data_IF_998255489067
#
_entry.id   IF_998255489067
#
_cell.length_a   1.000
_cell.length_b   1.000
_cell.length_c   1.000
_cell.angle_alpha   90.00
_cell.angle_beta   90.00
_cell.angle_gamma   90.00
#
_symmetry.space_group_name_H-M   'P 1'
#
loop_
_entity.id
_entity.type
_entity.pdbx_description
1 polymer ?
#
# COMPACT_ATOMS: atom_id res chain seq x y z
N UNK A 1 5.83 -26.12 12.97
CA UNK A 1 6.28 -25.69 11.68
C UNK A 1 6.13 -24.32 11.52
N UNK A 2 7.52 -23.36 11.51
CA UNK A 2 7.01 -21.56 11.95
C UNK A 2 6.54 -20.98 10.17
N UNK A 3 5.39 -20.51 10.57
CA UNK A 3 5.11 -19.86 9.46
C UNK A 3 4.99 -18.68 9.00
N UNK A 4 5.39 -18.06 8.02
CA UNK A 4 5.67 -16.55 7.69
C UNK A 4 4.35 -15.77 7.18
N UNK A 5 3.93 -14.95 7.65
CA UNK A 5 2.97 -14.32 7.47
C UNK A 5 3.77 -12.10 7.18
N UNK A 6 3.32 -12.02 5.90
CA UNK A 6 4.08 -10.64 5.49
C UNK A 6 2.60 -9.46 5.64
N UNK A 7 2.63 -8.24 6.59
CA UNK A 7 1.83 -7.60 7.01
C UNK A 7 1.72 -6.15 6.12
N UNK A 8 1.37 -5.93 5.29
CA UNK A 8 1.43 -4.97 4.12
C UNK A 8 0.89 -3.36 4.50
N UNK A 9 1.96 -2.52 4.58
CA UNK A 9 1.15 -1.00 4.81
C UNK A 9 1.25 -0.35 3.47
N UNK A 10 -0.07 -0.60 2.77
CA UNK A 10 0.01 0.13 1.35
C UNK A 10 0.20 1.98 1.73
N UNK A 11 0.25 2.64 0.84
CA UNK A 11 0.80 3.95 0.88
C UNK A 11 1.01 4.82 -0.21
N UNK A 12 0.40 5.58 -0.52
CA UNK A 12 0.19 6.21 -1.83
C UNK A 12 1.47 7.10 -1.49
N UNK A 13 2.04 7.33 -3.06
CA UNK A 13 3.44 8.07 -3.20
C UNK A 13 2.62 9.89 -3.28
N UNK A 14 3.82 10.25 -2.44
CA UNK A 14 4.06 11.61 -2.70
C UNK A 14 5.94 11.99 -2.83
N UNK A 15 6.41 12.66 -3.38
CA UNK A 15 7.55 12.77 -3.60
C UNK A 15 8.04 13.88 -2.10
N UNK A 16 7.70 14.17 -1.23
CA UNK A 16 8.19 14.79 -0.38
C UNK A 16 7.27 14.91 0.59
N UNK A 17 7.26 15.24 2.28
CA UNK A 17 6.70 15.95 3.15
C UNK A 17 5.59 16.54 3.12
N UNK A 18 6.20 17.56 2.44
CA UNK A 18 5.60 19.11 1.87
C UNK A 18 4.36 18.51 0.47
N UNK A 19 4.54 17.88 -0.64
CA UNK A 19 3.56 17.49 -1.34
C UNK A 19 2.85 16.75 -0.87
N UNK A 20 3.38 15.54 0.30
CA UNK A 20 2.08 15.05 0.35
C UNK A 20 1.10 16.04 1.44
N UNK A 21 1.76 17.16 2.15
CA UNK A 21 0.62 17.75 2.80
C UNK A 21 -0.32 18.76 1.81
N UNK A 22 0.24 19.13 1.17
CA UNK A 22 -0.43 19.61 -0.63
C UNK A 22 -1.33 19.07 -1.39
N UNK A 23 -1.02 17.55 -1.24
CA UNK A 23 -1.90 17.03 -2.04
C UNK A 23 -3.31 16.48 -1.18
N UNK A 24 -3.69 17.04 -0.34
CA UNK A 24 -4.81 16.11 0.79
C UNK A 24 -5.75 16.13 0.28
N UNK A 25 -6.87 15.41 0.44
CA UNK A 25 -6.71 14.11 0.62
C UNK A 25 -6.63 13.31 -0.76
N UNK A 26 -4.90 13.00 -0.33
CA UNK A 26 -4.65 12.39 -1.59
C UNK A 26 -5.32 11.20 -2.12
N UNK A 27 -5.83 10.31 -1.27
CA UNK A 27 -6.49 9.02 -1.48
C UNK A 27 -7.99 9.42 -2.53
N UNK A 28 -7.90 10.95 -2.57
CA UNK A 28 -8.73 11.47 -3.73
C UNK A 28 -8.07 11.48 -5.32
N UNK A 29 -6.82 11.52 -5.20
CA UNK A 29 -6.00 11.49 -6.60
C UNK A 29 -5.70 9.76 -7.44
N UNK A 30 -6.72 9.96 -8.26
CA UNK A 30 -7.06 8.50 -8.74
C UNK A 30 -5.80 8.26 -9.47
N UNK A 31 -4.49 8.90 -9.80
CA UNK A 31 -3.59 8.25 -11.10
C UNK A 31 -2.94 7.30 -9.34
N UNK A 32 -2.63 8.07 -8.20
CA UNK A 32 -1.90 7.38 -6.92
C UNK A 32 -2.36 6.79 -6.29
N UNK A 33 -3.44 6.38 -6.08
CA UNK A 33 -4.21 4.89 -6.05
C UNK A 33 -3.96 4.23 -7.00
N UNK A 34 -4.29 4.22 -7.97
CA UNK A 34 -4.26 3.14 -8.93
C UNK A 34 -2.74 2.79 -9.22
N UNK A 35 -2.08 3.65 -9.57
CA UNK A 35 -0.72 3.40 -9.31
C UNK A 35 -0.07 2.89 -7.78
N UNK A 36 -0.62 2.53 -7.07
CA UNK A 36 -0.44 1.78 -5.31
C UNK A 36 -1.15 0.26 -5.76
N UNK A 37 -2.83 0.54 -6.21
CA UNK A 37 -2.90 -0.69 -7.03
C UNK A 37 -2.37 -1.85 -7.77
N UNK A 38 -1.84 -0.94 -8.96
CA UNK A 38 -1.07 -1.64 -9.71
C UNK A 38 0.11 -2.71 -9.49
N UNK A 39 0.73 -2.32 -8.17
CA UNK A 39 1.79 -3.06 -7.77
C UNK A 39 1.75 -4.00 -6.83
N UNK A 40 0.72 -4.14 -6.36
CA UNK A 40 -0.32 -5.08 -5.47
C UNK A 40 -0.09 -6.64 -5.76
N UNK A 41 -0.51 -6.80 -7.32
CA UNK A 41 -0.31 -7.99 -7.56
C UNK A 41 1.11 -8.94 -8.21
N UNK A 42 2.07 -8.25 -8.16
CA UNK A 42 3.68 -8.27 -8.58
C UNK A 42 3.79 -8.94 -7.18
N UNK A 43 3.66 -7.84 -6.35
CA UNK A 43 4.28 -7.88 -4.96
C UNK A 43 3.85 -9.04 -4.47
N UNK A 44 2.38 -9.80 -4.34
CA UNK A 44 1.64 -10.95 -3.93
C UNK A 44 2.29 -11.84 -4.22
N UNK A 45 2.53 -11.51 -6.24
CA UNK A 45 3.21 -13.39 -6.61
C UNK A 45 4.75 -13.68 -6.24
N UNK A 46 5.47 -12.14 -5.85
CA UNK A 46 6.90 -12.59 -5.13
C UNK A 46 6.91 -13.21 -3.99
N UNK A 47 5.95 -12.93 -2.83
CA UNK A 47 5.42 -13.51 -2.01
C UNK A 47 5.53 -14.99 -1.57
N UNK A 48 4.64 -15.42 -2.70
CA UNK A 48 4.18 -16.66 -3.13
C UNK A 48 5.09 -17.65 -3.74
N UNK A 49 5.78 -16.86 -4.62
CA UNK A 49 7.19 -17.88 -4.69
C UNK A 49 8.31 -18.17 -4.05
N UNK A 50 8.39 -17.17 -2.94
CA UNK A 50 9.27 -17.30 -1.85
C UNK A 50 8.22 -18.15 -0.46
N UNK A 51 7.16 -18.63 -0.98
CA UNK A 51 6.85 -19.78 0.22
C UNK A 51 6.20 -19.13 1.13
N UNK A 52 5.95 -17.74 1.12
CA UNK A 52 5.09 -16.81 2.50
C UNK A 52 3.77 -17.93 2.92
N UNK A 53 3.71 -17.90 4.16
CA UNK A 53 2.09 -18.66 4.47
C UNK A 53 0.89 -17.83 4.77
N UNK A 54 1.11 -16.29 4.37
CA UNK A 54 0.13 -15.69 4.28
C UNK A 54 0.02 -14.18 4.18
N UNK A 55 -0.67 -13.22 3.51
CA UNK A 55 -0.45 -12.47 3.51
C UNK A 55 -1.75 -11.24 4.42
N UNK A 56 -1.18 -9.79 4.58
CA UNK A 56 -2.18 -9.71 5.29
C UNK A 56 -1.65 -7.56 5.17
N UNK A 57 -3.30 -7.30 5.62
CA UNK A 57 -3.38 -5.92 5.31
C UNK A 57 -4.09 -4.73 6.03
N UNK A 58 -3.97 -3.66 6.46
CA UNK A 58 -4.61 -2.96 7.10
C UNK A 58 -5.62 -2.26 5.90
N UNK A 59 -6.48 -1.21 6.76
CA UNK A 59 -7.08 -0.87 6.05
C UNK A 59 -8.10 0.89 6.68
N UNK A 60 -7.22 1.69 5.84
CA UNK A 60 -8.55 3.26 6.38
C UNK A 60 -9.32 3.51 5.09
N UNK A 61 -9.91 4.19 5.47
CA UNK A 61 -11.01 5.02 4.14
C UNK A 61 -10.80 6.03 4.41
N UNK A 62 -10.37 7.08 5.43
CA UNK A 62 -10.30 8.60 4.71
C UNK A 62 -8.93 8.93 5.43
N UNK A 63 -8.25 8.23 5.20
CA UNK A 63 -6.98 9.24 5.57
C UNK A 63 -6.01 10.17 5.10
N UNK A 64 -6.43 11.31 5.04
CA UNK A 64 -6.00 12.47 4.54
C UNK A 64 -4.99 12.19 3.81
N UNK A 65 -3.34 11.77 4.10
CA UNK A 65 -2.48 11.56 3.63
C UNK A 65 -2.08 10.08 2.97
N UNK A 66 -2.60 9.99 2.81
CA UNK A 66 -2.55 8.52 1.78
C UNK A 66 -1.98 7.50 2.64
N UNK A 67 -1.86 7.15 3.95
CA UNK A 67 -1.41 6.18 4.87
C UNK A 67 -2.06 5.00 5.12
N UNK A 68 -1.54 3.44 4.53
CA UNK A 68 -2.19 2.65 4.71
C UNK A 68 -3.34 2.48 4.75
N UNK A 69 -3.85 2.75 3.19
CA UNK A 69 -4.76 2.71 2.53
C UNK A 69 -5.37 1.20 1.85
#
# INVERSE_FOLDING_TARGET
>A
MVKVVVQMYPMLRADSPQERKEMRPIGRNRERYQEAMDGMPDLIRAMDDLGVWGVSSIEHHFHSEGYEV
#
